data_IF_318983735452
#
_entry.id   IF_318983735452
#
_cell.length_a   1.000
_cell.length_b   1.000
_cell.length_c   1.000
_cell.angle_alpha   90.00
_cell.angle_beta   90.00
_cell.angle_gamma   90.00
#
_symmetry.space_group_name_H-M   'P 1'
#
loop_
_entity.id
_entity.type
_entity.pdbx_description
1 polymer ?
#
# COMPACT_ATOMS: atom_id res chain seq x y z
N UNK A 1 74.39 25.31 -48.90
CA UNK A 1 73.16 25.07 -47.46
C UNK A 1 71.90 24.12 -47.66
N UNK A 2 72.34 23.00 -47.14
CA UNK A 2 71.25 22.02 -46.99
C UNK A 2 70.50 21.97 -45.69
N UNK A 3 68.58 22.10 -46.02
CA UNK A 3 68.07 22.60 -44.65
C UNK A 3 67.32 21.26 -44.49
N UNK A 4 67.61 20.34 -43.93
CA UNK A 4 66.28 20.03 -43.05
C UNK A 4 65.14 19.04 -44.06
N UNK A 5 65.40 17.31 -44.49
CA UNK A 5 64.71 16.62 -44.73
C UNK A 5 64.35 15.53 -43.18
N UNK A 6 65.20 15.75 -42.43
CA UNK A 6 65.45 15.07 -40.83
C UNK A 6 63.79 15.12 -39.78
N UNK A 7 63.22 16.45 -40.07
CA UNK A 7 62.01 17.21 -39.31
C UNK A 7 60.82 16.32 -39.68
N UNK A 8 60.59 15.55 -41.12
CA UNK A 8 59.12 15.49 -41.46
C UNK A 8 59.22 14.11 -41.41
N UNK A 9 59.99 13.09 -41.54
CA UNK A 9 59.78 12.02 -40.81
C UNK A 9 59.94 11.26 -39.25
N UNK A 10 60.01 12.53 -38.28
CA UNK A 10 60.02 12.17 -37.33
C UNK A 10 58.55 12.25 -36.59
N UNK A 11 57.96 13.81 -37.21
CA UNK A 11 56.69 13.71 -37.17
C UNK A 11 55.61 12.39 -37.76
N UNK A 12 56.07 11.88 -39.05
CA UNK A 12 55.39 11.30 -39.36
C UNK A 12 55.15 9.73 -38.46
N UNK A 13 56.08 9.66 -37.43
CA UNK A 13 55.96 8.37 -36.70
C UNK A 13 55.43 8.53 -35.84
N UNK A 14 55.50 9.86 -35.01
CA UNK A 14 54.88 9.94 -33.69
C UNK A 14 53.25 9.99 -34.34
N UNK A 15 52.83 10.74 -35.07
CA UNK A 15 51.58 10.46 -35.63
C UNK A 15 50.70 9.14 -35.58
N UNK A 16 51.51 8.14 -36.15
CA UNK A 16 51.10 6.85 -36.56
C UNK A 16 51.26 5.93 -34.94
N UNK A 17 52.20 6.50 -34.31
CA UNK A 17 51.78 5.43 -32.91
C UNK A 17 50.78 6.15 -31.98
N UNK A 18 50.71 7.01 -32.27
CA UNK A 18 49.07 8.02 -31.26
C UNK A 18 48.01 7.40 -32.89
N UNK A 19 48.05 7.59 -33.44
CA UNK A 19 47.01 6.72 -33.88
C UNK A 19 46.29 5.16 -34.03
N UNK A 20 47.90 4.49 -34.00
CA UNK A 20 47.42 2.86 -33.36
C UNK A 20 46.91 3.22 -31.79
N UNK A 21 47.44 3.90 -30.75
CA UNK A 21 47.08 4.28 -29.51
C UNK A 21 45.83 4.58 -29.46
N UNK A 22 45.15 5.19 -30.25
CA UNK A 22 44.07 5.61 -30.01
C UNK A 22 43.19 4.59 -30.58
N UNK A 23 43.32 3.73 -31.96
CA UNK A 23 42.81 2.59 -32.34
C UNK A 23 42.53 1.69 -31.39
N UNK A 24 43.55 1.31 -31.12
CA UNK A 24 43.83 0.51 -30.03
C UNK A 24 42.35 0.53 -28.76
N UNK A 25 42.73 1.70 -27.96
CA UNK A 25 41.76 2.56 -27.19
C UNK A 25 39.68 2.36 -27.58
N UNK A 26 39.82 2.44 -28.30
CA UNK A 26 38.45 2.54 -29.48
C UNK A 26 38.41 0.71 -29.63
N UNK A 27 38.75 0.38 -29.76
CA UNK A 27 38.41 -1.23 -29.63
C UNK A 27 37.91 -1.36 -28.56
N UNK A 28 39.44 -1.33 -27.84
CA UNK A 28 38.80 -2.09 -25.92
C UNK A 28 37.59 -1.57 -25.65
N UNK A 29 37.91 -0.37 -26.13
CA UNK A 29 35.98 0.31 -25.41
C UNK A 29 34.93 -0.21 -25.67
N UNK A 30 34.92 -0.51 -27.32
CA UNK A 30 33.65 -1.12 -27.80
C UNK A 30 33.38 -2.31 -27.72
N UNK A 31 34.79 -3.34 -27.05
CA UNK A 31 34.75 -3.99 -26.83
C UNK A 31 34.09 -4.28 -25.23
N UNK A 32 34.53 -3.51 -24.52
CA UNK A 32 34.17 -3.24 -23.08
C UNK A 32 32.45 -3.13 -22.94
N UNK A 33 31.97 -2.08 -24.09
CA UNK A 33 30.88 -1.76 -24.26
C UNK A 33 29.79 -2.87 -24.89
N UNK A 34 30.60 -3.90 -25.90
CA UNK A 34 29.67 -5.21 -25.57
C UNK A 34 29.52 -5.91 -24.89
N UNK A 35 30.69 -6.19 -24.32
CA UNK A 35 30.39 -7.14 -22.51
C UNK A 35 29.38 -6.33 -21.45
N UNK A 36 29.29 -4.81 -21.57
CA UNK A 36 28.46 -4.08 -20.59
C UNK A 36 27.19 -4.52 -21.42
N UNK A 37 27.15 -4.36 -22.54
CA UNK A 37 25.52 -4.61 -22.97
C UNK A 37 25.09 -6.29 -22.71
N UNK A 38 25.66 -7.06 -22.96
CA UNK A 38 25.60 -8.67 -22.77
C UNK A 38 25.43 -8.40 -21.12
N UNK A 39 25.76 -8.52 -20.54
CA UNK A 39 25.96 -8.38 -18.92
C UNK A 39 24.50 -7.34 -18.61
N UNK A 40 25.00 -6.43 -18.69
CA UNK A 40 23.28 -5.43 -18.23
C UNK A 40 22.07 -6.04 -19.00
N UNK A 41 22.10 -6.40 -20.04
CA UNK A 41 20.95 -7.13 -20.36
C UNK A 41 20.58 -9.02 -20.37
N UNK A 42 21.44 -10.01 -19.46
CA UNK A 42 21.13 -10.23 -19.41
C UNK A 42 20.53 -10.19 -17.68
N UNK A 43 21.45 -9.81 -17.19
CA UNK A 43 21.20 -9.08 -15.75
C UNK A 43 19.94 -8.38 -15.58
N UNK A 44 19.11 -7.72 -16.15
CA UNK A 44 17.93 -7.17 -16.67
C UNK A 44 17.10 -8.23 -17.16
N UNK A 45 17.38 -9.00 -17.85
CA UNK A 45 16.50 -10.22 -17.83
C UNK A 45 16.09 -11.11 -16.82
N UNK A 46 17.48 -11.30 -15.78
CA UNK A 46 17.31 -12.03 -14.72
C UNK A 46 16.28 -11.40 -13.98
N UNK A 47 16.56 -9.85 -13.35
CA UNK A 47 15.80 -8.92 -12.93
C UNK A 47 14.82 -8.95 -13.25
N UNK A 48 14.04 -8.66 -14.48
CA UNK A 48 12.72 -8.73 -14.97
C UNK A 48 11.70 -9.96 -14.83
N UNK A 49 12.75 -11.38 -14.57
CA UNK A 49 12.21 -12.80 -14.40
C UNK A 49 11.69 -12.65 -13.17
N UNK A 50 12.60 -11.95 -12.00
CA UNK A 50 12.45 -12.41 -10.80
C UNK A 50 10.76 -11.55 -10.53
N UNK A 51 11.01 -9.50 -10.98
CA UNK A 51 9.98 -9.15 -10.93
C UNK A 51 8.69 -9.24 -11.64
N UNK A 52 8.57 -10.19 -12.40
CA UNK A 52 7.67 -11.02 -12.79
C UNK A 52 7.18 -12.35 -12.02
N UNK A 53 7.90 -13.10 -11.60
CA UNK A 53 7.83 -14.08 -10.24
C UNK A 53 6.72 -13.45 -9.11
N UNK A 54 7.57 -12.36 -8.66
CA UNK A 54 7.04 -11.77 -7.34
C UNK A 54 5.44 -11.17 -7.73
N UNK A 55 5.39 -10.90 -8.99
CA UNK A 55 4.24 -10.23 -9.22
C UNK A 55 3.28 -10.82 -9.58
N UNK A 56 3.72 -12.40 -10.12
CA UNK A 56 2.48 -13.44 -10.27
C UNK A 56 2.01 -14.01 -8.65
N UNK A 57 2.70 -14.10 -8.01
CA UNK A 57 2.71 -14.77 -6.58
C UNK A 57 1.92 -13.84 -5.81
N UNK A 58 2.60 -12.42 -5.94
CA UNK A 58 1.12 -11.15 -5.31
C UNK A 58 -0.12 -11.74 -5.61
N UNK A 59 -0.38 -11.36 -7.18
CA UNK A 59 -1.64 -11.85 -7.51
C UNK A 59 -2.22 -12.84 -7.75
N UNK A 60 -1.64 -14.14 -7.14
CA UNK A 60 -2.01 -15.41 -7.09
C UNK A 60 -2.81 -15.11 -5.04
N UNK A 61 -2.03 -14.74 -4.52
CA UNK A 61 -2.24 -14.37 -2.82
C UNK A 61 -3.29 -13.32 -3.16
N UNK A 62 -3.62 -12.04 -3.90
CA UNK A 62 -4.56 -11.26 -3.74
C UNK A 62 -5.97 -11.93 -4.17
N UNK A 63 -5.88 -13.16 -5.44
CA UNK A 63 -6.85 -13.48 -6.14
C UNK A 63 -7.43 -14.75 -5.40
N UNK A 64 -6.23 -15.83 -4.36
CA UNK A 64 -7.04 -16.43 -3.11
C UNK A 64 -7.42 -15.67 -2.20
N UNK A 65 -7.23 -14.23 -1.55
CA UNK A 65 -7.61 -13.88 0.13
C UNK A 65 -8.68 -13.03 -0.99
N UNK A 66 -9.04 -12.80 -1.88
CA UNK A 66 -10.50 -12.08 -2.14
C UNK A 66 -11.82 -12.93 -3.18
N UNK A 67 -11.20 -14.56 -2.66
CA UNK A 67 -11.95 -15.84 -3.71
C UNK A 67 -13.44 -15.51 -3.09
N UNK A 68 -13.66 -14.97 -1.67
CA UNK A 68 -15.23 -15.50 -1.22
C UNK A 68 -15.87 -13.88 -1.24
N UNK A 69 -14.99 -12.82 -1.98
CA UNK A 69 -15.41 -11.59 -1.75
C UNK A 69 -16.17 -11.34 -3.31
N UNK A 70 -15.25 -12.52 -4.17
CA UNK A 70 -15.28 -11.71 -5.55
C UNK A 70 -15.84 -13.30 -5.75
N UNK A 71 -16.80 -14.45 -5.74
CA UNK A 71 -17.48 -15.02 -5.80
C UNK A 71 -19.21 -14.62 -5.42
N UNK A 72 -19.00 -14.01 -3.95
CA UNK A 72 -20.67 -13.48 -3.78
C UNK A 72 -20.61 -12.63 -4.76
N UNK A 73 -19.72 -11.45 -4.68
CA UNK A 73 -20.26 -10.06 -5.96
C UNK A 73 -20.52 -10.55 -6.88
N UNK A 74 -19.65 -11.27 -7.64
CA UNK A 74 -19.86 -11.68 -9.07
C UNK A 74 -21.12 -12.50 -9.36
N UNK A 75 -21.69 -13.63 -8.46
CA UNK A 75 -22.82 -14.53 -8.36
C UNK A 75 -23.88 -13.29 -8.05
N UNK A 76 -23.68 -12.56 -7.43
CA UNK A 76 -24.78 -11.53 -7.26
C UNK A 76 -24.97 -10.65 -8.62
N UNK A 77 -24.01 -10.17 -8.84
CA UNK A 77 -23.78 -9.37 -10.50
C UNK A 77 -24.38 -10.57 -11.28
N UNK A 78 -24.08 -11.49 -11.87
CA UNK A 78 -24.76 -12.10 -12.53
C UNK A 78 -26.21 -13.05 -12.51
N UNK A 79 -26.44 -12.81 -11.57
CA UNK A 79 -28.07 -13.03 -11.29
C UNK A 79 -28.52 -11.41 -11.23
N UNK A 80 -28.48 -10.33 -11.40
CA UNK A 80 -29.14 -8.93 -11.55
C UNK A 80 -29.40 -8.96 -12.62
N UNK A 81 -28.26 -9.56 -14.06
CA UNK A 81 -28.24 -9.07 -15.62
C UNK A 81 -28.75 -10.70 -15.86
N UNK A 82 -28.83 -11.29 -15.34
CA UNK A 82 -29.54 -12.83 -15.93
C UNK A 82 -31.19 -12.89 -16.61
N UNK A 83 -31.01 -13.35 -17.91
CA UNK A 83 -32.39 -13.33 -18.55
C UNK A 83 -32.56 -11.64 -19.41
N UNK A 84 -31.77 -10.77 -19.12
CA UNK A 84 -31.99 -8.87 -19.68
C UNK A 84 -30.92 -9.51 -21.09
N UNK A 85 -30.95 -8.98 -22.14
CA UNK A 85 -30.56 -8.37 -22.94
C UNK A 85 -30.02 -6.61 -23.27
N UNK A 86 -30.59 -5.78 -22.14
CA UNK A 86 -30.09 -4.31 -22.47
C UNK A 86 -30.18 -4.15 -20.80
N UNK A 87 -29.48 -3.14 -20.59
CA UNK A 87 -29.63 -2.33 -19.13
C UNK A 87 -30.36 -1.38 -19.38
N UNK A 88 -31.81 -1.63 -18.56
CA UNK A 88 -32.55 -0.68 -18.15
C UNK A 88 -32.61 -0.78 -16.81
N UNK A 89 -34.05 0.21 -16.25
CA UNK A 89 -34.12 0.68 -15.19
C UNK A 89 -33.93 -0.48 -13.94
N UNK A 90 -34.54 -2.23 -14.50
CA UNK A 90 -34.87 -3.09 -13.53
C UNK A 90 -33.55 -3.46 -13.13
N UNK A 91 -32.92 -3.76 -14.61
CA UNK A 91 -31.18 -3.82 -13.92
C UNK A 91 -29.97 -3.11 -13.28
N UNK A 92 -30.59 -1.49 -13.45
CA UNK A 92 -29.76 -0.84 -12.61
C UNK A 92 -29.75 -0.75 -11.08
N UNK A 93 -31.39 -0.92 -10.58
CA UNK A 93 -32.41 -1.39 -9.54
C UNK A 93 -31.94 -2.65 -9.03
N UNK A 94 -31.34 -3.26 -9.58
CA UNK A 94 -30.76 -4.78 -9.32
C UNK A 94 -29.34 -4.59 -8.89
N UNK A 95 -28.64 -3.94 -9.66
CA UNK A 95 -27.10 -3.55 -9.46
C UNK A 95 -26.86 -2.74 -8.35
N UNK A 96 -28.27 -1.87 -7.98
CA UNK A 96 -27.61 -1.13 -6.76
C UNK A 96 -27.73 -1.70 -5.61
N UNK A 97 -29.31 -3.00 -5.42
CA UNK A 97 -28.93 -3.35 -4.18
C UNK A 97 -27.78 -4.77 -4.04
N UNK A 98 -27.38 -5.01 -4.82
CA UNK A 98 -26.06 -5.95 -5.32
C UNK A 98 -24.67 -5.00 -4.77
N UNK A 99 -24.84 -3.93 -5.16
CA UNK A 99 -23.78 -3.18 -4.47
C UNK A 99 -23.68 -2.97 -3.07
N UNK A 100 -24.77 -2.21 -2.47
CA UNK A 100 -25.62 -2.06 -0.89
C UNK A 100 -25.16 -3.49 -0.53
N UNK A 101 -25.62 -4.49 -0.85
CA UNK A 101 -25.95 -5.62 -0.04
C UNK A 101 -23.87 -6.26 -0.28
N UNK A 102 -23.09 -5.95 -0.66
CA UNK A 102 -21.50 -5.97 -0.63
C UNK A 102 -21.08 -5.15 -0.17
N UNK A 103 -21.62 -4.25 0.87
CA UNK A 103 -20.85 -3.35 1.72
C UNK A 103 -20.34 -2.33 0.91
N UNK A 104 -20.70 -1.63 -0.39
CA UNK A 104 -20.40 -0.59 -1.27
C UNK A 104 -20.74 0.79 -0.62
N UNK A 105 -21.62 0.77 0.08
CA UNK A 105 -22.48 1.75 1.15
C UNK A 105 -22.99 2.50 -0.30
N UNK A 106 -24.33 3.62 0.60
CA UNK A 106 -25.61 4.06 0.19
C UNK A 106 -25.03 5.16 -1.21
N UNK A 107 -23.92 5.54 -0.86
CA UNK A 107 -23.91 7.00 -1.11
C UNK A 107 -22.88 6.97 -2.79
N UNK A 108 -21.66 6.01 -2.14
CA UNK A 108 -20.90 5.63 -3.44
C UNK A 108 -21.69 4.84 -4.27
N UNK A 109 -22.60 3.82 -4.07
CA UNK A 109 -23.53 2.92 -4.93
C UNK A 109 -24.11 3.77 -5.80
N UNK A 110 -24.84 5.11 -4.97
CA UNK A 110 -25.76 5.89 -6.15
C UNK A 110 -24.57 6.10 -7.31
N UNK A 111 -23.47 7.01 -6.71
CA UNK A 111 -22.73 7.73 -7.70
C UNK A 111 -21.95 6.78 -8.28
N UNK A 112 -22.12 5.73 -8.56
CA UNK A 112 -21.31 4.09 -9.32
C UNK A 112 -22.69 3.88 -10.38
N UNK A 113 -24.30 4.06 -9.83
CA UNK A 113 -25.31 3.44 -10.61
C UNK A 113 -25.53 5.46 -11.44
N UNK A 114 -25.49 6.43 -10.83
CA UNK A 114 -25.13 7.34 -12.44
C UNK A 114 -24.39 7.21 -12.94
N UNK A 115 -22.77 6.82 -12.62
CA UNK A 115 -21.93 7.13 -13.72
C UNK A 115 -22.30 5.90 -14.70
N UNK A 116 -22.76 4.72 -14.24
CA UNK A 116 -23.44 3.61 -15.38
C UNK A 116 -24.59 4.06 -15.91
N UNK A 117 -25.33 4.96 -15.48
CA UNK A 117 -26.55 5.62 -16.46
C UNK A 117 -26.65 6.47 -17.86
N UNK A 118 -25.01 7.86 -17.00
CA UNK A 118 -24.80 8.68 -17.79
C UNK A 118 -23.69 7.94 -19.31
N UNK A 119 -23.31 6.69 -19.01
CA UNK A 119 -22.36 5.99 -20.04
C UNK A 119 -23.66 5.50 -20.87
N UNK A 120 -24.25 4.50 -20.69
CA UNK A 120 -25.22 3.62 -21.30
C UNK A 120 -26.10 4.99 -22.32
N UNK A 121 -26.49 6.24 -21.31
CA UNK A 121 -27.02 7.24 -22.24
C UNK A 121 -26.67 7.59 -23.69
N UNK A 122 -25.05 7.44 -23.15
CA UNK A 122 -24.11 7.77 -24.30
C UNK A 122 -23.50 7.58 -25.36
N UNK A 123 -23.92 6.33 -24.81
CA UNK A 123 -23.00 5.02 -25.89
C UNK A 123 -24.16 4.00 -26.68
N UNK A 124 -25.36 4.64 -26.53
CA UNK A 124 -26.67 4.01 -27.03
C UNK A 124 -27.23 2.66 -27.20
N UNK A 125 -26.14 1.47 -27.09
CA UNK A 125 -26.66 0.23 -26.98
C UNK A 125 -25.85 -0.54 -25.91
N UNK A 126 -25.70 -0.50 -24.49
CA UNK A 126 -25.06 -1.40 -23.97
C UNK A 126 -25.76 -2.59 -23.78
N UNK A 127 -25.13 -3.85 -24.29
CA UNK A 127 -25.65 -5.05 -23.56
C UNK A 127 -25.40 -5.61 -22.15
N UNK A 128 -26.04 -6.42 -21.67
CA UNK A 128 -25.86 -7.13 -20.73
C UNK A 128 -24.38 -7.80 -19.93
N UNK A 129 -23.35 -8.16 -21.36
CA UNK A 129 -22.32 -8.29 -21.41
C UNK A 129 -21.17 -7.56 -21.14
N UNK A 130 -21.80 -6.14 -21.59
CA UNK A 130 -20.55 -5.50 -21.46
C UNK A 130 -20.94 -4.15 -20.22
N UNK A 131 -21.77 -4.77 -19.00
CA UNK A 131 -21.59 -4.04 -18.23
C UNK A 131 -21.35 -4.45 -17.11
N UNK A 132 -20.13 -5.64 -16.95
CA UNK A 132 -19.14 -6.21 -15.84
C UNK A 132 -18.33 -5.37 -16.11
N UNK A 133 -17.34 -5.50 -17.90
CA UNK A 133 -16.58 -3.99 -18.33
C UNK A 133 -17.28 -2.75 -17.92
N UNK A 134 -17.97 -2.06 -18.22
CA UNK A 134 -18.56 -0.58 -17.39
C UNK A 134 -18.30 -0.76 -15.84
N UNK A 135 -19.40 -1.21 -15.39
CA UNK A 135 -18.86 -1.47 -13.85
C UNK A 135 -16.96 -1.19 -13.47
N UNK A 136 -17.02 -2.47 -13.97
CA UNK A 136 -15.34 -2.93 -13.49
C UNK A 136 -14.80 -1.63 -13.26
N UNK A 137 -15.17 -0.96 -15.09
CA UNK A 137 -14.03 0.78 -15.13
C UNK A 137 -14.14 1.80 -14.41
N UNK A 138 -15.82 2.16 -14.31
CA UNK A 138 -15.75 2.95 -13.49
C UNK A 138 -15.78 2.85 -11.92
N UNK A 139 -15.55 1.73 -11.36
CA UNK A 139 -15.18 1.32 -10.21
C UNK A 139 -13.65 1.32 -9.90
N UNK A 140 -12.77 1.03 -11.01
CA UNK A 140 -11.61 1.65 -10.97
C UNK A 140 -11.40 3.41 -11.00
N UNK A 141 -11.87 3.92 -12.23
CA UNK A 141 -12.15 4.94 -12.17
C UNK A 141 -11.96 5.85 -10.95
N UNK A 142 -13.68 5.57 -10.08
CA UNK A 142 -13.57 6.05 -9.14
C UNK A 142 -12.36 6.08 -7.51
N UNK A 143 -11.94 4.51 -7.76
CA UNK A 143 -10.86 4.53 -6.50
C UNK A 143 -9.33 5.11 -7.21
N UNK A 144 -9.71 5.58 -8.77
CA UNK A 144 -8.25 6.34 -8.74
C UNK A 144 -8.62 7.88 -8.48
N UNK A 145 -10.24 8.10 -8.79
CA UNK A 145 -9.96 9.98 -8.36
C UNK A 145 -10.06 9.98 -6.38
N UNK A 146 -10.19 8.81 -5.83
CA UNK A 146 -10.07 8.98 -4.43
C UNK A 146 -8.56 8.72 -4.01
N UNK A 147 -7.57 8.26 -4.56
CA UNK A 147 -6.41 7.72 -4.04
C UNK A 147 -5.17 8.28 -5.59
N UNK A 148 -4.86 8.94 -4.97
CA UNK A 148 -3.96 10.20 -6.17
C UNK A 148 -2.70 9.23 -6.42
N UNK A 149 -2.03 8.14 -5.94
CA UNK A 149 -1.21 7.27 -6.09
C UNK A 149 -1.15 5.63 -5.38
N UNK A 150 -1.09 5.00 -6.22
CA UNK A 150 -0.64 3.62 -6.05
C UNK A 150 0.25 3.03 -5.14
N UNK A 151 0.22 2.38 -4.17
CA UNK A 151 1.17 2.12 -3.32
C UNK A 151 2.05 0.89 -3.64
N UNK A 152 3.50 1.55 -4.31
CA UNK A 152 4.06 0.63 -4.56
C UNK A 152 5.30 0.14 -3.84
N UNK A 153 5.09 -0.90 -3.06
CA UNK A 153 5.54 -1.89 -2.19
C UNK A 153 5.35 -1.27 -0.67
N UNK A 154 6.68 -1.44 -0.08
CA UNK A 154 7.10 -0.98 1.46
C UNK A 154 8.53 -0.22 0.72
N UNK A 155 7.63 0.92 0.97
CA UNK A 155 8.65 2.32 0.62
C UNK A 155 8.02 3.34 1.80
N UNK A 156 9.31 4.37 1.95
CA UNK A 156 9.33 5.23 2.47
C UNK A 156 9.82 6.45 1.92
N UNK A 157 8.81 7.91 2.07
CA UNK A 157 9.10 9.23 1.33
C UNK A 157 10.41 9.28 1.31
N UNK A 158 10.90 9.97 0.39
CA UNK A 158 12.67 10.07 1.10
C UNK A 158 12.64 11.58 1.74
N UNK A 159 13.94 11.88 2.59
CA UNK A 159 13.69 13.10 3.34
C UNK A 159 13.40 12.83 4.86
N UNK A 160 12.70 12.13 4.95
CA UNK A 160 12.14 11.56 6.40
C UNK A 160 12.57 10.41 7.14
N UNK A 161 14.06 10.93 7.85
CA UNK A 161 13.79 9.59 8.83
C UNK A 161 14.09 10.18 10.59
N UNK A 162 14.04 9.04 11.21
CA UNK A 162 12.78 7.76 11.02
C UNK A 162 12.14 8.38 10.26
N UNK A 163 11.20 7.54 9.47
CA UNK A 163 9.14 7.55 8.95
C UNK A 163 9.10 7.34 9.96
N UNK A 164 7.71 7.78 10.33
CA UNK A 164 6.72 7.96 11.85
C UNK A 164 5.46 7.49 11.25
N UNK A 165 5.32 6.18 11.52
CA UNK A 165 3.78 5.59 11.31
C UNK A 165 2.84 5.13 13.00
N UNK A 166 1.95 5.88 13.03
CA UNK A 166 1.02 5.92 14.31
C UNK A 166 0.08 4.74 13.77
N UNK A 167 -0.40 3.98 14.30
CA UNK A 167 -1.31 3.08 14.09
C UNK A 167 -2.32 3.06 14.78
N UNK A 168 -3.52 3.29 14.46
CA UNK A 168 -4.63 3.66 15.13
C UNK A 168 -5.68 2.81 14.75
N UNK A 169 -7.12 2.48 15.79
CA UNK A 169 -8.06 1.89 15.38
C UNK A 169 -8.56 1.10 16.07
N UNK A 170 -9.81 0.40 16.49
CA UNK A 170 -10.29 -0.30 17.10
C UNK A 170 -9.97 -1.81 17.57
N UNK A 171 -10.34 -2.15 18.91
CA UNK A 171 -9.54 -3.42 19.74
C UNK A 171 -10.01 -4.38 18.68
N UNK A 172 -9.13 -5.33 18.26
CA UNK A 172 -9.99 -6.62 17.51
C UNK A 172 -9.57 -6.36 15.85
N UNK A 173 -9.80 -5.30 15.47
CA UNK A 173 -9.24 -4.69 13.64
C UNK A 173 -7.96 -5.61 13.53
N UNK A 174 -7.12 -6.15 13.76
CA UNK A 174 -5.99 -6.30 13.55
C UNK A 174 -4.29 -5.49 13.66
N UNK A 175 -4.55 -4.51 14.32
CA UNK A 175 -3.67 -3.62 14.77
C UNK A 175 -2.61 -3.94 14.47
N UNK A 176 -2.33 -4.37 16.24
CA UNK A 176 -0.83 -5.41 16.42
C UNK A 176 -0.13 -6.68 15.11
N UNK A 177 -1.05 -7.00 14.53
CA UNK A 177 -0.99 -8.14 13.64
C UNK A 177 -0.50 -7.26 12.35
N UNK A 178 -1.00 -6.16 12.09
CA UNK A 178 -0.55 -5.27 11.21
C UNK A 178 0.70 -4.69 11.33
N UNK A 179 0.86 -4.43 12.44
CA UNK A 179 2.15 -3.88 12.75
C UNK A 179 3.60 -4.31 12.07
N UNK A 180 3.44 -5.85 13.32
CA UNK A 180 4.27 -7.16 12.36
C UNK A 180 4.49 -7.55 11.78
N UNK A 181 3.25 -7.30 10.58
CA UNK A 181 3.61 -7.42 8.89
C UNK A 181 4.41 -6.38 8.61
N UNK A 182 4.23 -5.34 8.60
CA UNK A 182 4.64 -4.05 8.37
C UNK A 182 5.78 -4.41 9.03
N UNK A 183 6.35 -4.49 9.61
CA UNK A 183 7.81 -4.22 9.69
C UNK A 183 8.53 -5.67 9.47
N UNK A 184 7.78 -6.32 9.24
CA UNK A 184 8.75 -7.44 8.30
C UNK A 184 8.43 -7.16 7.06
N UNK A 185 7.77 -6.98 6.18
CA UNK A 185 8.09 -6.17 5.23
C UNK A 185 9.40 -4.99 4.90
N UNK A 186 8.83 -4.25 5.40
CA UNK A 186 9.81 -3.19 5.55
C UNK A 186 11.25 -3.30 5.60
N UNK A 187 11.33 -4.40 7.06
CA UNK A 187 12.39 -5.17 6.96
C UNK A 187 13.26 -5.76 5.96
N UNK A 188 12.03 -6.39 5.13
CA UNK A 188 12.04 -7.36 3.70
C UNK A 188 13.16 -6.06 2.75
N UNK A 189 12.37 -5.37 2.90
CA UNK A 189 12.65 -4.14 1.48
C UNK A 189 14.40 -3.34 2.21
N UNK A 190 15.06 -3.97 3.25
CA UNK A 190 16.15 -3.40 3.91
C UNK A 190 16.07 -2.29 4.72
N UNK A 191 15.21 -1.76 5.33
CA UNK A 191 15.10 -0.65 6.23
C UNK A 191 15.16 -1.00 8.14
N UNK A 192 15.67 -0.57 8.49
CA UNK A 192 15.60 -0.53 9.64
C UNK A 192 14.74 -0.17 10.57
N UNK A 193 13.61 -1.03 11.44
CA UNK A 193 12.68 -0.95 11.85
C UNK A 193 12.66 -0.77 13.61
N UNK A 194 12.04 0.02 13.90
CA UNK A 194 11.80 0.42 15.28
C UNK A 194 10.30 0.37 15.94
N UNK A 195 9.70 -0.60 16.78
CA UNK A 195 8.85 -0.83 17.26
C UNK A 195 8.06 -0.20 18.91
N UNK A 196 6.95 0.64 18.43
CA UNK A 196 6.81 1.14 20.34
C UNK A 196 5.90 1.02 20.40
N UNK A 197 5.54 -0.01 21.81
CA UNK A 197 4.10 -0.56 22.24
C UNK A 197 3.44 0.25 23.00
N UNK A 198 2.90 0.95 22.65
CA UNK A 198 2.37 2.49 23.24
C UNK A 198 0.58 1.97 23.73
N UNK A 199 0.23 0.81 23.44
CA UNK A 199 -1.21 0.15 23.92
C UNK A 199 -0.66 -0.49 25.55
N UNK A 200 -0.24 0.54 26.46
CA UNK A 200 0.34 0.34 27.42
C UNK A 200 -0.79 -0.06 28.86
N UNK A 201 -2.31 -0.39 28.87
CA UNK A 201 -2.97 -0.70 29.46
C UNK A 201 -3.34 -2.39 29.04
N UNK A 202 -2.77 -2.49 27.76
CA UNK A 202 -3.48 -3.81 27.86
C UNK A 202 -2.05 -4.93 27.59
N UNK A 203 -1.71 -5.54 28.30
CA UNK A 203 -1.30 -6.45 28.72
C UNK A 203 -0.57 -7.64 27.41
N UNK A 204 -2.10 -8.34 27.02
CA UNK A 204 -1.94 -9.18 25.86
C UNK A 204 -1.41 -8.32 25.06
N UNK A 205 -1.58 -6.88 24.49
CA UNK A 205 -0.74 -5.91 23.15
C UNK A 205 0.37 -5.98 23.31
N UNK A 206 1.03 -5.50 24.69
CA UNK A 206 2.35 -4.92 25.04
C UNK A 206 3.49 -6.74 24.72
N UNK A 207 2.49 -8.01 25.21
CA UNK A 207 3.27 -8.84 24.63
C UNK A 207 2.98 -9.67 23.20
N UNK A 208 2.29 -9.30 23.19
CA UNK A 208 1.74 -9.51 21.32
C UNK A 208 2.92 -8.74 20.46
N UNK A 209 3.00 -7.63 20.35
CA UNK A 209 4.25 -6.54 19.91
C UNK A 209 5.38 -6.96 20.26
N UNK A 210 5.87 -7.73 21.04
CA UNK A 210 7.18 -7.97 21.72
C UNK A 210 7.59 -9.23 20.69
N UNK A 211 6.31 -10.09 20.88
CA UNK A 211 6.34 -11.47 20.22
C UNK A 211 6.59 -11.33 18.72
N UNK A 212 6.37 -10.34 18.19
CA UNK A 212 6.14 -9.85 16.91
C UNK A 212 7.56 -9.34 16.37
N UNK A 213 8.29 -8.01 17.04
CA UNK A 213 9.37 -7.89 17.52
C UNK A 213 10.52 -9.06 17.62
N UNK A 214 10.41 -9.86 18.31
CA UNK A 214 11.24 -11.40 18.30
C UNK A 214 11.14 -11.74 16.86
N UNK A 215 9.98 -12.22 16.51
CA UNK A 215 10.03 -13.26 15.40
C UNK A 215 10.26 -12.52 14.14
N UNK A 216 10.34 -11.19 13.84
CA UNK A 216 10.76 -10.38 12.65
C UNK A 216 11.78 -10.26 13.16
N UNK A 217 12.96 -10.29 13.84
CA UNK A 217 14.29 -9.86 14.54
C UNK A 217 13.88 -8.03 14.25
N UNK A 218 13.20 -7.20 15.11
CA UNK A 218 13.34 -6.04 15.35
C UNK A 218 13.10 -5.25 16.68
N UNK A 219 14.15 -4.14 17.23
CA UNK A 219 13.66 -3.70 18.39
C UNK A 219 12.59 -3.19 18.79
N UNK A 220 11.58 -3.60 20.17
CA UNK A 220 10.63 -3.09 20.35
C UNK A 220 10.57 -2.21 21.76
N UNK A 221 10.05 -0.91 21.61
CA UNK A 221 10.48 -0.06 22.94
C UNK A 221 9.01 -0.33 23.88
N UNK A 222 9.50 -0.97 25.23
CA UNK A 222 8.21 -0.52 25.96
C UNK A 222 8.14 -0.07 27.42
N UNK A 223 8.16 0.41 28.02
CA UNK A 223 7.80 0.77 29.45
C UNK A 223 6.70 -0.57 30.32
N UNK A 224 6.69 0.06 31.67
CA UNK A 224 6.19 -0.70 32.51
C UNK A 224 4.32 -0.88 31.87
N UNK A 225 3.63 -1.17 32.53
CA UNK A 225 2.39 -1.48 32.39
C UNK A 225 1.66 -0.37 32.94
N UNK A 226 0.42 0.28 32.59
CA UNK A 226 -0.26 1.35 32.64
C UNK A 226 0.74 2.87 32.81
N UNK A 227 1.77 3.04 32.25
CA UNK A 227 2.85 3.75 31.91
C UNK A 227 2.05 4.93 30.36
N UNK A 228 2.81 5.65 30.47
CA UNK A 228 2.33 6.94 29.88
C UNK A 228 2.24 6.39 28.64
N UNK A 229 1.29 6.21 27.70
CA UNK A 229 1.69 6.30 25.91
C UNK A 229 2.37 6.60 25.23
N UNK A 230 2.15 8.50 25.76
CA UNK A 230 2.84 9.39 25.22
C UNK A 230 4.41 9.26 25.37
N UNK A 231 4.82 8.65 26.60
CA UNK A 231 6.53 8.74 26.79
C UNK A 231 7.15 7.10 26.18
N UNK A 232 5.90 6.28 25.92
CA UNK A 232 6.61 5.11 25.42
C UNK A 232 6.59 5.73 23.83
N UNK A 233 5.96 6.37 23.26
CA UNK A 233 6.17 7.13 21.62
C UNK A 233 7.49 7.95 21.86
N UNK A 234 7.54 8.81 22.79
CA UNK A 234 8.81 9.52 22.93
C UNK A 234 9.96 8.87 22.61
N UNK A 235 9.74 7.83 23.58
CA UNK A 235 11.16 6.89 24.07
C UNK A 235 11.80 6.39 22.35
N UNK A 236 10.67 5.67 22.03
CA UNK A 236 10.69 4.94 20.75
C UNK A 236 10.90 5.56 19.83
N UNK A 237 10.80 6.95 19.06
CA UNK A 237 10.95 8.17 18.76
C UNK A 237 12.67 8.06 18.84
N UNK A 238 13.17 8.00 20.08
CA UNK A 238 14.38 8.81 20.53
C UNK A 238 14.95 7.87 20.33
N UNK A 239 14.94 6.68 20.95
CA UNK A 239 15.36 5.05 20.07
C UNK A 239 15.79 5.10 19.33
N UNK A 240 15.24 5.46 18.08
CA UNK A 240 14.94 5.22 16.36
C UNK A 240 16.22 5.95 16.27
N UNK A 241 15.79 7.03 16.60
CA UNK A 241 16.77 8.44 16.44
C UNK A 241 18.21 8.04 16.22
N UNK A 242 18.24 7.49 17.54
CA UNK A 242 20.17 6.99 18.24
C UNK A 242 20.45 6.24 17.24
N UNK A 243 19.88 5.34 16.79
CA UNK A 243 20.19 4.13 16.16
C UNK A 243 19.76 4.20 14.59
N UNK A 244 19.60 5.64 14.05
CA UNK A 244 19.40 5.73 12.54
C UNK A 244 18.87 4.40 12.02
N UNK A 245 17.06 4.54 12.43
CA UNK A 245 16.54 3.87 11.94
C UNK A 245 15.88 4.33 11.30
N UNK A 246 15.08 3.43 10.02
CA UNK A 246 14.42 4.22 8.56
C UNK A 246 13.22 4.68 9.03
N UNK A 247 12.46 3.63 9.57
CA UNK A 247 11.01 3.26 10.20
C UNK A 247 10.58 3.67 11.32
N UNK A 248 9.36 3.77 12.14
CA UNK A 248 9.30 4.10 13.57
C UNK A 248 8.01 3.47 13.35
N UNK A 249 7.58 2.40 13.78
CA UNK A 249 5.76 2.12 14.29
C UNK A 249 5.22 2.02 15.52
N UNK A 250 3.89 2.88 15.72
CA UNK A 250 3.82 2.92 17.14
C UNK A 250 2.27 2.41 16.95
N UNK A 251 2.45 1.08 18.04
CA UNK A 251 1.28 0.43 18.39
C UNK A 251 0.13 1.55 19.56
N UNK A 252 -0.85 1.84 19.00
CA UNK A 252 -2.21 2.31 20.06
C UNK A 252 -2.97 1.81 20.38
N UNK A 253 -3.71 2.52 21.77
CA UNK A 253 -4.83 1.54 22.17
C UNK A 253 -6.31 1.77 21.43
N UNK A 254 -7.29 1.34 21.75
CA UNK A 254 -8.32 1.26 20.40
C UNK A 254 -9.42 1.19 20.85
N UNK A 255 -9.45 1.83 22.58
CA UNK A 255 -10.88 1.53 23.24
C UNK A 255 -11.90 2.77 23.10
N UNK A 256 -12.64 2.48 21.93
CA UNK A 256 -13.56 3.39 21.36
C UNK A 256 -14.96 3.48 22.38
N UNK A 257 -15.06 2.53 22.62
CA UNK A 257 -16.49 3.00 24.31
C UNK A 257 -15.84 4.20 25.08
N UNK A 258 -14.40 4.50 25.10
CA UNK A 258 -14.15 6.04 25.89
C UNK A 258 -13.49 6.89 24.90
N UNK A 259 -14.48 7.11 24.23
CA UNK A 259 -14.00 7.81 22.87
C UNK A 259 -13.36 9.19 23.36
N UNK A 260 -13.84 9.81 24.03
CA UNK A 260 -13.09 11.24 24.52
C UNK A 260 -11.54 10.98 25.12
N UNK A 261 -11.26 9.80 25.94
CA UNK A 261 -10.09 9.91 26.79
C UNK A 261 -9.13 8.90 25.28
N UNK A 262 -9.99 8.01 24.61
CA UNK A 262 -8.48 7.96 23.26
C UNK A 262 -8.20 9.02 23.05
N UNK A 263 -8.92 9.78 22.30
CA UNK A 263 -8.94 11.06 20.87
C UNK A 263 -8.13 11.63 21.87
N UNK A 264 -7.89 11.99 22.97
CA UNK A 264 -6.93 12.65 24.41
C UNK A 264 -5.58 12.01 23.99
N UNK A 265 -5.92 10.65 24.56
CA UNK A 265 -4.62 9.72 24.39
C UNK A 265 -4.04 10.29 22.82
N UNK A 266 -4.06 10.15 21.67
CA UNK A 266 -3.49 9.81 20.49
C UNK A 266 -2.78 11.58 19.92
N UNK A 267 -3.85 12.50 20.59
CA UNK A 267 -3.74 14.29 20.65
C UNK A 267 -2.15 14.02 21.38
N UNK A 268 -2.25 13.78 22.64
CA UNK A 268 -1.09 13.56 23.37
C UNK A 268 0.18 13.13 22.95
N UNK A 269 0.08 11.66 22.13
CA UNK A 269 1.06 10.81 21.38
C UNK A 269 1.51 11.66 20.62
N UNK A 270 0.67 12.52 19.57
CA UNK A 270 1.05 13.03 18.32
C UNK A 270 1.75 14.53 18.98
N UNK A 271 1.11 15.25 20.04
CA UNK A 271 2.17 16.27 20.26
C UNK A 271 3.45 16.08 21.05
N UNK A 272 3.77 14.64 21.61
CA UNK A 272 5.02 14.40 22.49
C UNK A 272 5.91 14.29 21.38
N UNK A 273 5.41 13.36 20.24
CA UNK A 273 6.51 13.06 18.98
C UNK A 273 7.11 14.44 18.15
N UNK A 274 6.10 15.65 18.71
CA UNK A 274 6.02 16.54 17.99
C UNK A 274 7.43 17.41 17.94
N UNK A 275 7.44 17.34 19.54
CA UNK A 275 8.56 18.07 20.37
C UNK A 275 9.95 17.33 19.72
N UNK A 276 10.50 16.24 19.20
CA UNK A 276 11.22 15.57 18.83
C UNK A 276 11.80 15.89 17.61
N UNK A 277 10.21 15.58 16.83
CA UNK A 277 10.52 15.80 14.98
C UNK A 277 8.91 16.57 14.81
N UNK A 278 9.01 17.70 14.33
CA UNK A 278 7.93 18.35 14.11
C UNK A 278 6.83 18.00 13.04
N UNK A 279 7.08 17.04 12.65
CA UNK A 279 6.44 16.76 11.29
C UNK A 279 5.98 15.49 11.97
N UNK A 280 6.36 15.08 12.85
CA UNK A 280 5.74 13.26 13.45
C UNK A 280 4.47 13.60 13.68
N UNK A 281 3.92 12.41 13.76
CA UNK A 281 3.56 11.56 13.10
C UNK A 281 3.77 12.19 11.16
N UNK A 282 4.25 11.46 10.51
CA UNK A 282 4.52 11.13 8.79
C UNK A 282 3.22 10.83 8.24
N UNK A 283 2.99 9.38 9.44
CA UNK A 283 1.82 8.86 8.68
C UNK A 283 0.74 8.25 9.73
N UNK A 284 -0.45 8.60 9.93
CA UNK A 284 -1.73 8.39 10.90
C UNK A 284 -2.30 6.94 10.21
N UNK A 285 -2.05 6.17 10.52
CA UNK A 285 -2.58 4.93 9.86
C UNK A 285 -3.56 4.44 10.69
N UNK A 286 -5.01 4.06 10.21
CA UNK A 286 -6.20 3.82 10.08
C UNK A 286 -6.30 2.30 9.75
N UNK A 287 -6.52 1.24 11.60
CA UNK A 287 -6.59 -0.05 10.52
C UNK A 287 -7.97 -0.59 10.54
N UNK A 288 -8.65 -0.98 9.56
CA UNK A 288 -10.28 -1.44 9.75
C UNK A 288 -10.10 -3.09 9.43
N UNK A 289 -11.47 -3.49 10.24
CA UNK A 289 -11.57 -4.61 9.57
C UNK A 289 -12.83 -4.76 8.87
N UNK A 290 -12.23 -5.35 7.50
CA UNK A 290 -13.10 -5.24 6.29
C UNK A 290 -14.31 -6.52 6.41
N UNK A 291 -14.50 -7.73 7.47
CA UNK A 291 -15.25 -8.48 7.80
C UNK A 291 -16.42 -7.75 8.47
N UNK A 292 -16.38 -6.42 9.32
CA UNK A 292 -17.83 -5.81 9.41
C UNK A 292 -18.36 -4.69 9.16
N UNK A 293 -18.03 -4.73 7.67
CA UNK A 293 -18.91 -3.88 6.56
C UNK A 293 -19.11 -2.78 7.10
N UNK A 294 -20.70 -2.18 7.05
CA UNK A 294 -21.15 -0.76 7.52
C UNK A 294 -20.03 -0.47 8.79
N UNK A 295 -19.76 -0.95 10.07
CA UNK A 295 -19.10 -0.95 11.48
C UNK A 295 -18.08 -0.20 11.22
N UNK A 296 -17.14 -0.79 9.80
CA UNK A 296 -15.90 -0.15 9.76
C UNK A 296 -15.92 1.69 9.21
N UNK A 297 -17.56 1.32 8.09
CA UNK A 297 -17.52 2.87 8.22
C UNK A 297 -17.65 4.17 9.28
N UNK A 298 -18.41 3.56 10.24
CA UNK A 298 -18.69 3.96 11.36
C UNK A 298 -17.17 4.51 12.06
N UNK A 299 -16.47 3.31 12.02
CA UNK A 299 -15.02 3.79 12.92
C UNK A 299 -14.43 4.03 12.04
N UNK A 300 -14.37 4.83 10.53
CA UNK A 300 -13.71 5.56 9.98
C UNK A 300 -14.23 6.82 10.23
N UNK A 301 -15.45 7.04 10.33
CA UNK A 301 -15.76 8.37 10.41
C UNK A 301 -15.56 8.64 11.66
N UNK A 302 -15.28 8.20 13.26
CA UNK A 302 -14.82 8.07 14.25
C UNK A 302 -13.89 8.72 14.34
N UNK A 303 -12.72 7.96 13.67
CA UNK A 303 -11.10 8.30 13.92
C UNK A 303 -11.00 9.60 12.89
N UNK A 304 -11.30 9.54 11.52
CA UNK A 304 -11.21 10.61 11.06
C UNK A 304 -11.60 12.10 11.28
N UNK A 305 -12.38 12.03 12.36
CA UNK A 305 -13.17 13.09 12.69
C UNK A 305 -12.18 13.77 14.22
N UNK A 306 -11.58 12.89 14.70
CA UNK A 306 -10.35 12.91 15.73
C UNK A 306 -9.59 12.98 15.60
N UNK A 307 -8.69 12.34 15.00
CA UNK A 307 -7.06 12.23 13.82
C UNK A 307 -7.26 12.69 12.69
N UNK A 308 -5.96 13.06 12.76
CA UNK A 308 -5.95 13.53 11.18
C UNK A 308 -5.66 12.17 10.33
N UNK A 309 -6.26 11.10 9.98
CA UNK A 309 -6.21 10.20 9.05
C UNK A 309 -5.40 10.30 8.43
N UNK A 310 -4.27 9.67 7.65
CA UNK A 310 -3.72 10.05 6.33
C UNK A 310 -3.59 9.25 5.36
N UNK A 311 -3.66 7.77 6.24
CA UNK A 311 -4.19 6.38 5.36
C UNK A 311 -4.51 5.07 6.08
N UNK A 312 -4.81 4.61 5.31
CA UNK A 312 -6.05 3.13 5.95
C UNK A 312 -5.31 1.79 5.65
N UNK A 313 -5.04 0.86 6.37
CA UNK A 313 -5.38 -0.76 6.09
C UNK A 313 -6.67 -1.14 6.10
N UNK A 314 -6.92 -1.90 5.10
CA UNK A 314 -8.23 -2.81 5.44
C UNK A 314 -7.78 -4.47 5.57
N UNK A 315 -8.10 -5.25 6.73
CA UNK A 315 -7.61 -6.46 6.88
C UNK A 315 -9.20 -6.98 7.13
N UNK A 316 -8.84 -8.70 7.30
CA UNK A 316 -9.35 -10.04 6.84
C UNK A 316 -10.67 -10.06 5.60
N UNK A 317 -10.15 -9.70 5.01
CA UNK A 317 -10.52 -9.71 3.08
C UNK A 317 -10.59 -11.02 3.07
N UNK A 318 -10.20 -12.02 3.34
CA UNK A 318 -9.96 -13.76 3.18
C UNK A 318 -11.15 -14.20 3.94
N UNK A 319 -11.41 -13.84 5.17
CA UNK A 319 -12.60 -14.21 5.65
C UNK A 319 -14.38 -13.58 5.21
N UNK A 320 -14.35 -12.69 4.20
CA UNK A 320 -15.74 -12.21 4.05
C UNK A 320 -15.91 -11.70 2.52
N UNK A 321 -17.28 -11.81 2.50
CA UNK A 321 -18.01 -12.02 0.92
C UNK A 321 -17.92 -10.31 0.78
N UNK A 322 -17.59 -9.35 1.64
CA UNK A 322 -17.86 -7.67 2.07
C UNK A 322 -16.74 -7.13 1.57
N UNK A 323 -16.10 -7.47 0.91
CA UNK A 323 -14.72 -6.89 0.05
C UNK A 323 -15.05 -5.50 -0.40
N UNK A 324 -16.46 -4.96 -1.01
CA UNK A 324 -17.19 -3.77 -1.15
C UNK A 324 -16.63 -2.98 -0.48
N UNK A 325 -16.72 -3.41 0.80
CA UNK A 325 -16.17 -1.97 2.03
C UNK A 325 -14.80 -1.12 1.93
N UNK A 326 -14.05 -1.67 1.09
CA UNK A 326 -13.04 -1.06 0.59
C UNK A 326 -12.67 0.15 -0.28
N UNK A 327 -13.85 -0.34 -1.41
CA UNK A 327 -14.66 0.77 -2.21
C UNK A 327 -15.38 2.05 -1.73
N UNK A 328 -16.13 2.13 -0.67
CA UNK A 328 -16.90 2.70 -0.05
C UNK A 328 -16.73 3.84 0.33
N UNK A 329 -15.33 2.98 1.33
CA UNK A 329 -14.70 3.67 2.89
C UNK A 329 -13.76 4.74 1.53
N UNK A 330 -12.69 4.14 0.52
CA UNK A 330 -11.70 4.69 -0.03
C UNK A 330 -12.62 6.25 -0.70
N UNK A 331 -13.77 6.32 -1.23
CA UNK A 331 -15.09 7.20 -1.81
C UNK A 331 -15.34 7.63 -0.68
N UNK A 332 -15.84 7.40 0.33
CA UNK A 332 -16.56 8.32 1.56
C UNK A 332 -15.56 9.61 1.82
N UNK A 333 -14.40 8.79 2.30
CA UNK A 333 -13.58 9.43 2.84
C UNK A 333 -11.88 9.93 2.64
N UNK A 334 -12.04 10.12 1.45
CA UNK A 334 -10.79 10.52 0.65
C UNK A 334 -9.48 10.27 0.84
N UNK A 335 -9.37 9.35 1.61
CA UNK A 335 -7.95 8.64 2.54
C UNK A 335 -7.87 7.30 1.75
N UNK A 336 -6.42 7.81 1.17
CA UNK A 336 -5.80 6.61 0.47
C UNK A 336 -6.10 5.43 1.68
N UNK A 337 -6.48 3.86 0.79
CA UNK A 337 -5.87 2.84 1.43
C UNK A 337 -4.15 2.21 0.69
N UNK A 338 -3.74 1.95 1.66
CA UNK A 338 -2.43 1.95 1.62
C UNK A 338 -1.96 0.43 1.63
N UNK A 339 -2.66 -0.19 2.53
CA UNK A 339 -2.17 -1.80 2.73
C UNK A 339 -3.97 -2.68 3.00
N UNK A 340 -4.12 -3.98 2.37
CA UNK A 340 -4.89 -4.50 2.29
C UNK A 340 -4.25 -6.34 3.10
N UNK A 341 -5.10 -6.30 3.93
CA UNK A 341 -4.68 -7.75 4.84
C UNK A 341 -5.44 -9.14 4.19
N UNK A 342 -4.80 -9.80 3.65
CA UNK A 342 -5.42 -11.10 2.96
C UNK A 342 -5.03 -12.84 3.53
N UNK A 343 -5.36 -12.89 4.78
CA UNK A 343 -4.51 -14.17 5.77
C UNK A 343 -4.19 -13.53 6.95
N UNK A 344 -3.18 -14.78 7.64
CA UNK A 344 -2.61 -14.70 8.74
C UNK A 344 -1.18 -14.37 8.33
N UNK A 345 -0.61 -15.00 7.49
CA UNK A 345 0.82 -14.79 7.47
C UNK A 345 1.32 -14.17 7.64
N UNK A 346 2.97 -13.24 7.42
CA UNK A 346 3.67 -12.55 7.53
C UNK A 346 3.55 -11.90 5.63
N UNK A 347 3.56 -12.31 5.21
CA UNK A 347 3.43 -12.09 4.05
C UNK A 347 2.02 -11.24 3.23
N UNK A 348 0.84 -11.74 4.11
CA UNK A 348 -0.87 -11.64 3.84
C UNK A 348 -1.22 -10.11 3.85
N UNK A 349 0.11 -9.69 4.17
CA UNK A 349 -0.19 -8.03 4.12
C UNK A 349 0.44 -7.36 2.57
N UNK A 350 -0.58 -7.00 1.44
CA UNK A 350 -0.09 -6.69 0.30
C UNK A 350 -0.62 -4.95 0.56
N UNK A 351 0.44 -4.00 -0.16
CA UNK A 351 0.58 -2.80 -0.84
C UNK A 351 -0.97 -3.07 -1.96
N UNK A 352 -1.91 -2.22 -1.50
CA UNK A 352 -3.53 -1.88 -1.96
C UNK A 352 -2.81 -1.44 -3.48
N UNK A 353 -3.40 -2.33 -4.60
CA UNK A 353 -3.13 -1.54 -6.00
C UNK A 353 -4.72 -1.52 -6.57
N UNK A 354 -5.13 -0.18 -6.68
CA UNK A 354 -6.86 -0.63 -7.52
C UNK A 354 -7.25 -1.10 -8.82
N UNK A 355 -5.99 -1.35 -9.51
CA UNK A 355 -6.51 -1.75 -10.86
C UNK A 355 -6.51 -3.24 -10.52
N UNK A 356 -5.63 -4.12 -9.61
CA UNK A 356 -5.79 -5.33 -9.54
C UNK A 356 -6.36 -5.84 -8.67
N UNK A 357 -6.87 -4.86 -7.72
CA UNK A 357 -8.05 -5.46 -6.63
C UNK A 357 -9.67 -5.27 -7.34
N UNK A 358 -9.59 -4.27 -8.00
CA UNK A 358 -11.18 -4.34 -9.00
C UNK A 358 -10.93 -5.36 -10.05
N UNK A 359 -10.00 -5.58 -10.83
CA UNK A 359 -9.59 -7.37 -11.26
C UNK A 359 -10.32 -8.19 -10.82
N UNK A 360 -9.52 -8.30 -9.61
CA UNK A 360 -9.82 -9.46 -8.64
C UNK A 360 -11.12 -9.56 -8.31
N UNK A 361 -12.21 -8.73 -7.88
CA UNK A 361 -13.97 -8.60 -8.55
C UNK A 361 -14.48 -9.44 -9.78
N UNK A 362 -13.94 -8.80 -10.50
CA UNK A 362 -14.65 -9.15 -11.97
C UNK A 362 -13.85 -10.44 -12.69
N UNK A 363 -13.07 -11.24 -12.28
CA UNK A 363 -12.30 -12.26 -12.62
C UNK A 363 -12.83 -14.19 -12.36
#
# INVERSE_FOLDING_TARGET
MPCSTSTLVVKSHLANDIWKHLVYILVHMRVMWGFFTIFARKYFRNIMGLFSFFSKEKKETLDKGLEKTKTGFFDKIARAVAGRDKVDDEVLDNLEEVLVTSDVGVDTTLRIIERIEERVARDKYVGTGELNKILRDEIAQLLTENNTEDTEGFTVPEGNRPYVIMVVGVNGVGKTTTIGKLAYQFKQAGLKVVLGAADTFRAAAVEQIVIWGERVGVPVVRQQMGSDPASVAFDTLQSAMSQDADVVIIDTAGRLHNKKGLMDELSKIKRVMQKLMPEAPHDVMLVLDGSTGQNAYEQAKQFTAATEVTSMAVTKLDGTAKGGVVIGISDQFKIPVRYIGLGEGMEDLQPFNRVEFVDSLFK
#
